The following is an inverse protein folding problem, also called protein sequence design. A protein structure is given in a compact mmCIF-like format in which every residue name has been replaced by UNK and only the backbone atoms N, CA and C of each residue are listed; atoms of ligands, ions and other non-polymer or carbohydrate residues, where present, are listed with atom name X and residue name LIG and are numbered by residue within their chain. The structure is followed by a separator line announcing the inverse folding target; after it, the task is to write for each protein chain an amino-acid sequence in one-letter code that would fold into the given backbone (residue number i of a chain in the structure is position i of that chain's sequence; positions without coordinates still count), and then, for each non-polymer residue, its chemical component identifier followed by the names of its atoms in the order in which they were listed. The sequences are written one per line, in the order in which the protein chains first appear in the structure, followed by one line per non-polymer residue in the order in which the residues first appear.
data_IF_645635898126
#
_entry.id   IF_645635898126
#
_cell.length_a   1.000
_cell.length_b   1.000
_cell.length_c   1.000
_cell.angle_alpha   90.00
_cell.angle_beta   90.00
_cell.angle_gamma   90.00
#
_symmetry.space_group_name_H-M   'P 1'
#
loop_
_entity.id
_entity.type
_entity.pdbx_description
1 polymer ?
#
# COMPACT_ATOMS: atom_id res chain seq x y z
N UNK A 1 -20.77 9.66 9.46
CA UNK A 1 -20.10 8.67 8.41
C UNK A 1 -21.91 8.45 7.57
N UNK A 2 -23.01 7.97 7.97
CA UNK A 2 -24.34 7.43 7.82
C UNK A 2 -24.62 8.75 7.23
N UNK A 3 -25.14 9.80 7.73
CA UNK A 3 -25.54 11.30 7.66
C UNK A 3 -24.78 11.67 6.27
N UNK A 4 -23.81 11.75 6.37
CA UNK A 4 -23.19 12.78 5.25
C UNK A 4 -23.62 12.55 3.86
N UNK A 5 -23.99 10.93 3.68
CA UNK A 5 -24.04 10.39 1.83
C UNK A 5 -22.65 11.37 1.32
N UNK A 6 -21.52 10.49 1.40
CA UNK A 6 -20.60 10.98 1.25
C UNK A 6 -20.26 9.89 0.32
N UNK A 7 -19.60 10.08 -1.22
CA UNK A 7 -19.01 9.20 -2.04
C UNK A 7 -18.23 8.10 -1.79
N UNK A 8 -16.83 8.50 -1.55
CA UNK A 8 -16.15 8.07 -1.32
C UNK A 8 -15.28 7.96 0.77
N UNK A 9 -15.13 7.05 1.24
CA UNK A 9 -14.03 7.17 2.57
C UNK A 9 -13.08 5.86 2.43
N UNK A 10 -11.90 6.50 2.91
CA UNK A 10 -10.80 5.65 3.78
C UNK A 10 -10.82 6.06 4.83
N UNK A 11 -10.36 4.77 5.12
CA UNK A 11 -9.64 4.31 6.20
C UNK A 11 -8.32 3.36 6.85
N UNK A 12 -7.72 4.75 6.97
CA UNK A 12 -6.11 3.96 7.00
C UNK A 12 -6.26 3.41 8.62
N UNK A 13 -5.24 2.23 8.38
CA UNK A 13 -4.60 2.13 9.71
C UNK A 13 -3.93 3.05 10.27
N UNK A 14 -3.36 3.08 11.84
CA UNK A 14 -2.65 3.73 12.56
C UNK A 14 -0.87 3.32 11.94
N UNK A 15 -0.54 4.28 10.92
CA UNK A 15 0.99 4.04 11.02
C UNK A 15 2.02 4.53 11.41
N UNK A 16 2.45 4.24 12.10
CA UNK A 16 3.63 4.94 13.45
C UNK A 16 5.10 4.22 12.81
N UNK A 17 5.74 5.11 12.97
CA UNK A 17 7.58 4.90 12.44
C UNK A 17 7.81 3.99 13.89
N UNK A 18 8.94 3.70 14.09
CA UNK A 18 9.54 2.77 15.55
C UNK A 18 9.98 3.71 16.20
N UNK A 19 10.38 5.34 15.87
CA UNK A 19 11.06 5.99 16.83
C UNK A 19 9.72 6.97 17.47
N UNK A 20 8.19 6.79 16.76
CA UNK A 20 7.11 7.65 17.42
C UNK A 20 5.92 6.21 18.25
N UNK A 21 6.41 5.21 18.08
CA UNK A 21 5.77 3.99 18.53
C UNK A 21 5.83 3.77 19.95
N UNK A 22 7.04 3.69 20.48
CA UNK A 22 7.38 4.23 21.54
C UNK A 22 6.11 4.86 22.69
N UNK A 23 6.49 6.42 22.00
CA UNK A 23 6.00 7.47 22.55
C UNK A 23 4.23 7.07 22.40
N UNK A 24 3.74 6.43 21.41
CA UNK A 24 2.45 6.26 21.58
C UNK A 24 1.64 5.13 22.20
N UNK A 25 2.90 4.27 22.37
CA UNK A 25 2.44 3.12 23.29
C UNK A 25 2.28 3.65 24.56
N UNK A 26 3.23 4.72 24.64
CA UNK A 26 2.91 5.33 26.44
C UNK A 26 1.68 5.77 26.81
N UNK A 27 1.02 6.24 25.18
CA UNK A 27 -0.08 7.46 25.69
C UNK A 27 -1.11 6.79 25.16
N UNK A 28 -1.13 5.64 24.08
CA UNK A 28 -2.33 4.22 24.18
C UNK A 28 -2.93 3.33 24.46
N UNK A 29 -1.47 3.08 24.91
CA UNK A 29 -1.32 1.28 24.77
C UNK A 29 -0.94 1.23 23.71
N UNK A 30 -0.42 -0.51 24.22
CA UNK A 30 0.66 -1.01 22.73
C UNK A 30 -0.89 -1.60 21.61
N UNK A 31 -0.37 -1.21 20.76
CA UNK A 31 -1.04 -1.88 19.49
C UNK A 31 -1.28 -3.72 19.63
N UNK A 32 -3.13 -3.23 19.86
CA UNK A 32 -3.55 -5.35 20.23
C UNK A 32 -4.21 -5.49 18.37
N UNK A 33 -3.53 -6.13 17.72
CA UNK A 33 -3.74 -6.75 16.33
C UNK A 33 -5.31 -7.54 16.54
N UNK A 34 -5.96 -7.85 17.82
CA UNK A 34 -7.30 -8.69 18.00
C UNK A 34 -8.42 -7.19 17.59
N UNK A 35 -8.02 -6.41 18.52
CA UNK A 35 -9.01 -4.96 18.31
C UNK A 35 -8.81 -4.73 17.19
N UNK A 36 -7.83 -4.21 16.43
CA UNK A 36 -7.89 -3.30 15.42
C UNK A 36 -8.39 -4.13 14.37
N UNK A 37 -8.75 -5.56 14.53
CA UNK A 37 -9.48 -6.44 13.74
C UNK A 37 -11.05 -6.09 14.21
N UNK A 38 -11.06 -6.26 14.91
CA UNK A 38 -12.78 -6.29 15.43
C UNK A 38 -13.21 -4.21 15.03
N UNK A 39 -12.26 -3.57 14.86
CA UNK A 39 -12.82 -2.55 14.50
C UNK A 39 -13.13 -2.46 12.90
N UNK A 40 -12.23 -3.06 12.35
CA UNK A 40 -11.93 -3.30 10.95
C UNK A 40 -13.18 -4.22 10.72
N UNK A 41 -13.54 -4.93 11.45
CA UNK A 41 -14.89 -5.85 10.90
C UNK A 41 -16.20 -5.04 11.03
N UNK A 42 -15.88 -4.10 12.38
CA UNK A 42 -17.33 -3.48 12.23
C UNK A 42 -16.94 -2.05 10.90
N UNK A 43 -15.99 -1.10 10.67
CA UNK A 43 -15.94 -0.82 9.65
C UNK A 43 -16.68 -1.85 8.51
N UNK A 44 -15.96 -2.33 7.96
CA UNK A 44 -16.28 -3.41 6.77
C UNK A 44 -18.36 -3.82 7.07
N UNK A 45 -18.43 -4.31 8.14
CA UNK A 45 -19.81 -4.38 8.42
C UNK A 45 -20.99 -2.91 7.92
N UNK A 46 -20.20 -1.95 8.45
CA UNK A 46 -20.88 -0.69 8.66
C UNK A 46 -21.03 0.05 7.08
N UNK A 47 -19.84 -0.03 6.26
CA UNK A 47 -19.71 0.57 4.64
C UNK A 47 -20.71 -0.56 3.69
N UNK A 48 -20.58 -1.36 3.83
CA UNK A 48 -21.16 -2.72 3.51
C UNK A 48 -22.58 -2.59 3.86
N UNK A 49 -23.46 -2.31 4.93
CA UNK A 49 -24.78 -2.06 4.94
C UNK A 49 -25.38 -1.04 4.17
N UNK A 50 -24.63 -0.24 3.85
CA UNK A 50 -24.91 1.73 3.88
C UNK A 50 -24.45 1.30 2.31
N UNK A 51 -24.63 0.62 1.12
CA UNK A 51 -23.92 0.42 0.34
C UNK A 51 -23.02 0.79 -0.17
N UNK A 52 -21.43 0.50 0.42
CA UNK A 52 -20.43 0.76 -0.33
C UNK A 52 -19.99 -0.08 -0.54
N UNK A 53 -19.06 -0.85 -1.99
CA UNK A 53 -18.12 -1.61 -2.20
C UNK A 53 -16.89 -0.82 -1.86
N UNK A 54 -15.97 -2.26 -1.59
CA UNK A 54 -14.29 -1.92 -1.49
C UNK A 54 -13.91 -1.83 -3.19
N UNK A 55 -13.05 -0.69 -2.95
CA UNK A 55 -11.95 -0.12 -3.23
C UNK A 55 -11.09 -1.12 -3.54
N UNK A 56 -10.55 -0.48 -2.18
CA UNK A 56 -9.45 -1.02 -1.46
C UNK A 56 -9.42 -1.87 -0.22
N UNK A 57 -8.23 -2.73 0.36
CA UNK A 57 -8.29 -2.46 1.52
C UNK A 57 -8.74 -1.63 2.71
N UNK A 58 -9.09 -0.75 2.48
CA UNK A 58 -9.12 0.51 3.32
C UNK A 58 -9.80 1.99 2.59
N UNK A 59 -10.22 1.30 1.08
CA UNK A 59 -10.90 2.50 0.68
C UNK A 59 -12.84 2.00 0.19
N UNK A 60 -13.59 2.29 0.37
CA UNK A 60 -14.76 2.34 0.47
C UNK A 60 -15.49 2.92 -0.65
N UNK A 61 -16.34 2.84 -1.85
CA UNK A 61 -16.73 3.96 -2.73
C UNK A 61 -18.10 3.42 -3.06
N UNK A 62 -19.31 4.04 -3.24
CA UNK A 62 -20.90 4.02 -3.64
C UNK A 62 -20.62 4.05 -4.99
N UNK A 63 -19.82 3.80 -5.71
CA UNK A 63 -19.67 3.80 -7.49
C UNK A 63 -18.88 3.62 -7.95
N UNK A 64 -18.38 3.08 -8.90
CA UNK A 64 -17.27 2.48 -10.01
C UNK A 64 -16.33 3.43 -9.68
N UNK A 65 -16.33 4.38 -9.46
CA UNK A 65 -15.15 5.37 -9.30
C UNK A 65 -14.54 4.89 -8.07
N UNK A 66 -13.18 4.77 -8.12
CA UNK A 66 -11.72 4.70 -7.16
C UNK A 66 -11.25 6.46 -8.00
N UNK A 67 -11.13 7.09 -6.82
CA UNK A 67 -9.90 8.41 -6.28
C UNK A 67 -8.97 7.79 -5.82
N UNK A 68 -7.34 8.03 -6.56
CA UNK A 68 -6.72 8.23 -5.77
C UNK A 68 -6.08 6.86 -5.23
N UNK A 69 -6.01 5.76 -5.98
CA UNK A 69 -5.20 4.44 -5.62
C UNK A 69 -4.12 4.21 -6.86
N UNK A 70 -3.46 5.40 -7.01
CA UNK A 70 -2.16 5.19 -8.48
C UNK A 70 -1.35 4.05 -8.28
N UNK A 71 -1.31 3.27 -7.36
CA UNK A 71 -0.41 2.40 -7.13
C UNK A 71 -0.61 0.86 -7.19
N UNK A 72 -2.12 1.02 -7.69
CA UNK A 72 -2.95 -0.17 -8.30
C UNK A 72 -2.93 -0.26 -9.07
N UNK A 73 -3.33 1.00 -10.06
CA UNK A 73 -3.76 1.42 -11.48
C UNK A 73 -2.24 1.30 -12.58
N UNK A 74 -1.15 1.69 -11.88
CA UNK A 74 -0.04 2.14 -12.83
C UNK A 74 0.94 0.97 -11.86
N UNK A 75 2.01 -0.03 -12.64
CA UNK A 75 2.90 -0.45 -12.33
C UNK A 75 4.33 0.46 -11.96
N UNK A 76 4.36 1.40 -12.90
CA UNK A 76 5.42 2.57 -12.62
C UNK A 76 4.46 4.04 -12.58
N UNK A 77 5.41 4.34 -11.61
CA UNK A 77 4.68 6.14 -11.67
C UNK A 77 6.11 7.08 -11.05
N UNK A 78 5.82 8.44 -11.05
CA UNK A 78 6.64 9.48 -10.85
C UNK A 78 6.32 10.46 -9.55
N UNK A 79 6.81 10.40 -8.26
CA UNK A 79 6.44 11.19 -7.57
C UNK A 79 7.23 12.07 -7.44
N UNK A 80 6.10 13.52 -7.50
CA UNK A 80 6.47 14.93 -7.65
C UNK A 80 6.22 15.41 -6.24
N UNK A 81 7.24 16.49 -5.87
CA UNK A 81 7.27 17.15 -4.54
C UNK A 81 8.37 16.73 -3.67
N UNK A 82 8.83 17.45 -2.43
CA UNK A 82 9.83 16.87 -1.40
C UNK A 82 9.10 15.83 -0.64
N UNK A 83 9.76 14.43 -0.68
CA UNK A 83 9.30 13.43 0.08
C UNK A 83 8.70 12.12 -0.91
N UNK A 84 8.22 12.59 -2.15
CA UNK A 84 7.90 11.54 -2.78
C UNK A 84 8.64 10.77 -2.96
N UNK A 85 8.56 9.46 -3.49
CA UNK A 85 9.08 8.29 -3.80
C UNK A 85 8.28 7.97 -5.50
N UNK A 86 9.19 7.75 -6.45
CA UNK A 86 8.90 6.85 -7.40
C UNK A 86 9.30 5.51 -7.81
N UNK A 87 8.53 4.88 -8.64
CA UNK A 87 9.08 3.44 -9.26
C UNK A 87 8.64 3.59 -10.71
N UNK A 88 10.41 3.34 -11.41
CA UNK A 88 10.43 3.34 -12.89
C UNK A 88 10.91 2.11 -13.66
N UNK A 89 10.49 1.71 -14.50
CA UNK A 89 11.23 -0.04 -15.17
C UNK A 89 12.02 -0.35 -13.72
N UNK A 90 11.55 -0.77 -12.81
CA UNK A 90 11.98 -1.71 -11.48
C UNK A 90 13.04 -0.91 -10.94
N UNK A 91 12.95 0.22 -10.63
CA UNK A 91 13.90 1.75 -9.78
C UNK A 91 13.23 1.98 -8.88
N UNK A 92 13.61 2.11 -7.63
CA UNK A 92 13.10 2.51 -6.63
C UNK A 92 13.72 4.16 -6.64
N UNK A 93 13.22 5.33 -6.86
CA UNK A 93 13.46 6.44 -6.07
C UNK A 93 13.06 7.65 -5.21
N UNK A 94 13.98 7.95 -4.36
CA UNK A 94 13.19 8.84 -3.11
C UNK A 94 13.84 10.43 -3.68
N UNK A 95 13.21 11.37 -3.27
CA UNK A 95 13.26 12.51 -3.58
C UNK A 95 13.95 13.20 -2.28
N UNK A 96 14.35 14.41 -2.23
CA UNK A 96 14.85 14.68 -0.50
C UNK A 96 13.29 15.22 0.25
N UNK A 97 13.43 14.58 1.45
CA UNK A 97 12.36 15.19 2.70
C UNK A 97 12.11 16.37 3.08
N UNK A 98 13.66 17.30 2.74
CA UNK A 98 14.01 19.02 3.17
C UNK A 98 12.73 19.60 2.07
N UNK A 99 12.36 20.41 2.51
CA UNK A 99 11.81 21.11 1.85
C UNK A 99 13.11 22.60 1.34
N UNK A 100 14.00 23.10 2.01
CA UNK A 100 14.69 23.55 1.22
C UNK A 100 15.77 23.21 0.52
N UNK A 101 16.09 22.20 0.61
CA UNK A 101 17.01 21.64 -0.58
C UNK A 101 16.03 21.05 -1.84
N UNK A 102 14.67 20.77 -1.47
CA UNK A 102 14.03 20.56 -2.49
C UNK A 102 14.12 21.97 -3.67
N UNK A 103 13.78 22.82 -2.59
CA UNK A 103 13.93 24.10 -3.56
C UNK A 103 15.06 24.38 -4.39
N UNK A 104 16.16 24.05 -3.42
CA UNK A 104 17.73 24.44 -4.02
C UNK A 104 17.88 23.41 -5.66
N UNK A 105 17.55 22.47 -5.34
CA UNK A 105 17.38 21.75 -6.49
C UNK A 105 16.61 21.95 -7.80
N UNK A 106 15.51 22.31 -7.52
CA UNK A 106 14.69 22.52 -8.26
C UNK A 106 14.99 24.07 -9.04
N UNK A 107 15.63 25.00 -8.32
CA UNK A 107 16.35 26.29 -8.90
C UNK A 107 17.31 26.02 -9.43
N UNK A 108 18.25 25.14 -9.73
CA UNK A 108 19.10 24.69 -9.99
C UNK A 108 18.82 23.62 -11.77
N UNK A 109 18.02 23.54 -11.80
CA UNK A 109 17.15 22.54 -12.81
C UNK A 109 17.60 21.19 -12.37
N UNK A 110 17.89 20.61 -11.45
CA UNK A 110 17.93 19.98 -11.24
C UNK A 110 17.50 18.47 -10.14
N UNK A 111 17.29 17.20 -10.74
CA UNK A 111 16.10 16.56 -10.18
C UNK A 111 16.09 15.94 -8.37
N UNK A 112 15.48 16.35 -7.42
CA UNK A 112 15.84 16.18 -6.19
C UNK A 112 15.77 14.94 -5.64
N UNK A 113 16.41 14.31 -6.09
CA UNK A 113 16.68 12.99 -5.68
C UNK A 113 18.05 12.66 -4.98
N UNK A 114 17.76 11.64 -3.83
CA UNK A 114 18.42 11.68 -2.85
C UNK A 114 18.98 10.28 -2.55
N UNK A 115 17.97 9.99 -3.26
CA UNK A 115 18.78 7.79 -3.16
C UNK A 115 17.59 7.27 -4.38
N UNK A 116 18.53 6.32 -5.21
CA UNK A 116 17.75 5.40 -5.73
C UNK A 116 18.20 3.84 -5.96
N UNK A 117 17.48 2.83 -6.01
CA UNK A 117 17.94 1.56 -5.83
C UNK A 117 16.84 0.68 -7.19
N UNK A 118 17.63 0.00 -7.55
CA UNK A 118 17.06 -0.77 -8.68
C UNK A 118 16.68 -2.51 -8.16
N UNK A 119 15.42 -2.55 -7.80
CA UNK A 119 14.73 -3.51 -7.30
C UNK A 119 15.02 -4.77 -7.95
N UNK A 120 15.28 -6.16 -6.83
CA UNK A 120 15.49 -7.36 -7.84
C UNK A 120 14.08 -8.38 -8.59
N UNK A 121 14.13 -8.92 -9.11
CA UNK A 121 13.01 -9.49 -9.40
C UNK A 121 12.00 -10.10 -8.09
N UNK A 122 12.31 -10.52 -7.56
CA UNK A 122 11.69 -10.79 -6.38
C UNK A 122 10.95 -9.76 -6.01
N UNK A 123 11.74 -8.30 -5.43
CA UNK A 123 10.90 -7.48 -4.63
C UNK A 123 10.50 -7.04 -5.54
N UNK A 124 10.29 -6.47 -7.04
CA UNK A 124 9.59 -6.46 -8.41
C UNK A 124 7.35 -6.99 -7.79
N UNK A 125 8.30 -8.22 -7.97
CA UNK A 125 7.38 -9.63 -8.41
C UNK A 125 6.12 -9.29 -6.46
N UNK A 126 7.10 -9.24 -5.87
CA UNK A 126 6.73 -9.12 -4.45
C UNK A 126 5.66 -7.88 -4.35
N UNK A 127 6.17 -6.91 -4.14
CA UNK A 127 5.77 -5.40 -5.05
C UNK A 127 4.63 -5.31 -5.70
N UNK A 128 4.79 -5.91 -6.56
CA UNK A 128 3.42 -6.31 -8.06
C UNK A 128 1.99 -7.36 -7.14
N UNK A 129 2.68 -7.85 -6.22
CA UNK A 129 1.67 -8.99 -5.56
C UNK A 129 0.87 -8.09 -4.40
N UNK A 130 1.90 -7.53 -3.87
CA UNK A 130 1.55 -6.48 -2.40
C UNK A 130 0.54 -5.35 -3.40
N UNK A 131 0.23 -4.64 -3.89
CA UNK A 131 -0.40 -3.94 -4.63
C UNK A 131 -1.65 -3.93 -5.07
N UNK A 132 -1.63 -5.31 -6.10
CA UNK A 132 -2.52 -5.92 -6.62
C UNK A 132 -3.27 -6.30 -5.33
N UNK A 133 -3.00 -7.33 -4.18
CA UNK A 133 -3.74 -7.89 -3.68
C UNK A 133 -4.29 -6.77 -2.45
N UNK A 134 -3.87 -5.42 -2.75
CA UNK A 134 -4.30 -4.10 -2.01
C UNK A 134 -5.88 -3.66 -3.21
N UNK A 135 -5.84 -3.74 -3.88
CA UNK A 135 -6.33 -3.59 -4.98
C UNK A 135 -7.62 -4.94 -5.51
N UNK A 136 -7.46 -5.62 -4.02
CA UNK A 136 -8.38 -6.58 -4.06
C UNK A 136 -8.46 -7.45 -5.58
N UNK A 137 -7.63 -7.60 -6.59
CA UNK A 137 -7.58 -8.72 -7.35
C UNK A 137 -6.24 -8.68 -7.88
N UNK A 138 -5.87 -9.88 -8.46
CA UNK A 138 -4.42 -10.30 -8.69
C UNK A 138 -4.99 -10.98 -10.08
N UNK A 139 -4.71 -10.26 -11.61
CA UNK A 139 -5.02 -11.44 -12.42
C UNK A 139 -3.51 -11.09 -12.98
N UNK A 140 -3.59 -12.87 -13.31
CA UNK A 140 -3.00 -13.19 -13.97
C UNK A 140 -2.21 -13.16 -15.56
N UNK A 141 -3.40 -12.89 -16.07
CA UNK A 141 -2.89 -12.38 -17.41
C UNK A 141 -2.04 -11.11 -17.83
N UNK A 142 -2.69 -9.90 -16.70
CA UNK A 142 -1.65 -9.29 -16.90
C UNK A 142 -0.37 -9.16 -16.17
N UNK A 143 -0.49 -10.22 -14.87
CA UNK A 143 0.98 -10.84 -14.28
C UNK A 143 1.79 -11.45 -15.56
N UNK A 144 1.53 -12.44 -16.46
CA UNK A 144 2.09 -12.82 -17.72
C UNK A 144 2.73 -11.84 -18.85
N UNK A 145 1.56 -11.25 -18.97
CA UNK A 145 1.98 -9.57 -19.70
C UNK A 145 2.88 -8.96 -19.40
N UNK A 146 3.38 -8.28 -18.04
CA UNK A 146 4.47 -7.89 -17.23
C UNK A 146 5.57 -8.39 -17.28
N UNK A 147 5.87 -9.70 -16.62
CA UNK A 147 7.15 -10.66 -16.70
C UNK A 147 7.32 -11.37 -17.14
N UNK A 148 6.22 -11.69 -18.36
CA UNK A 148 6.48 -12.99 -19.23
C UNK A 148 6.64 -14.36 -18.78
N UNK A 149 5.59 -14.44 -17.78
CA UNK A 149 5.94 -15.53 -16.92
C UNK A 149 4.35 -16.04 -16.05
N UNK A 150 4.47 -17.23 -15.79
CA UNK A 150 2.87 -17.46 -14.87
C UNK A 150 3.39 -17.25 -13.82
N UNK A 151 2.23 -16.77 -12.73
CA UNK A 151 2.19 -16.18 -11.15
C UNK A 151 2.43 -17.29 -10.25
N UNK A 152 2.32 -18.09 -10.90
CA UNK A 152 2.23 -19.56 -9.78
C UNK A 152 3.49 -19.90 -9.55
N UNK A 153 4.24 -19.85 -10.65
CA UNK A 153 5.59 -20.64 -10.93
C UNK A 153 6.57 -19.57 -10.35
N UNK A 154 6.20 -18.11 -10.28
CA UNK A 154 7.49 -17.21 -9.54
C UNK A 154 6.91 -16.85 -8.45
N UNK A 155 5.42 -16.66 -7.61
CA UNK A 155 4.99 -16.72 -6.46
C UNK A 155 4.25 -17.99 -6.13
N UNK A 156 4.60 -18.95 -6.21
CA UNK A 156 3.82 -20.36 -6.26
C UNK A 156 3.61 -20.44 -4.52
N UNK A 157 4.55 -20.42 -3.68
CA UNK A 157 5.02 -20.14 -2.29
C UNK A 157 3.76 -19.21 -1.29
N UNK A 158 3.97 -17.97 -1.51
CA UNK A 158 3.15 -16.89 -1.44
C UNK A 158 1.54 -16.90 -1.70
N UNK A 159 1.53 -17.65 -2.96
CA UNK A 159 -0.28 -17.88 -3.24
C UNK A 159 -0.64 -19.08 -2.75
N UNK A 160 -0.13 -19.98 -2.32
CA UNK A 160 -0.32 -21.34 -1.66
C UNK A 160 -0.86 -21.45 -0.84
N UNK A 161 0.13 -20.42 0.43
CA UNK A 161 -0.06 -19.67 1.93
C UNK A 161 -1.20 -18.82 1.70
N UNK A 162 -1.62 -18.20 0.49
CA UNK A 162 -2.36 -17.46 0.74
C UNK A 162 -3.79 -17.72 0.53
N UNK A 163 -3.51 -18.86 -0.24
CA UNK A 163 -5.36 -19.76 -0.65
C UNK A 163 -5.09 -20.86 0.80
N UNK A 164 -4.10 -21.34 1.40
CA UNK A 164 -4.34 -22.06 2.27
C UNK A 164 -5.06 -21.57 3.56
N UNK A 165 -4.99 -20.13 4.17
CA UNK A 165 -5.36 -19.34 4.69
C UNK A 165 -6.83 -19.04 4.41
N UNK A 166 -7.12 -19.23 3.33
CA UNK A 166 -8.66 -18.75 2.81
C UNK A 166 -8.60 -17.63 2.00
N UNK A 167 -7.21 -17.09 2.54
CA UNK A 167 -6.94 -15.11 1.91
C UNK A 167 -7.68 -14.63 0.74
N UNK A 168 -7.09 -15.42 -0.28
CA UNK A 168 -7.56 -15.51 -1.94
C UNK A 168 -8.48 -16.45 -2.05
N UNK A 169 -9.13 -15.87 -3.36
CA UNK A 169 -9.73 -17.30 -3.99
C UNK A 169 -9.76 -17.46 -5.19
N UNK A 170 -9.84 -18.17 -6.30
CA UNK A 170 -9.86 -17.99 -7.84
C UNK A 170 -8.57 -18.66 -8.40
N UNK A 171 -8.48 -18.83 -9.31
CA UNK A 171 -7.06 -19.58 -10.46
C UNK A 171 -6.72 -18.63 -10.93
N UNK A 172 -7.10 -18.36 -12.48
CA UNK A 172 -6.34 -17.19 -12.95
C UNK A 172 -6.23 -15.30 -12.64
N UNK A 173 -7.46 -15.18 -12.13
CA UNK A 173 -7.46 -14.27 -11.30
C UNK A 173 -7.62 -14.18 -10.02
N UNK A 174 -7.10 -13.87 -8.89
CA UNK A 174 -7.08 -14.37 -7.27
C UNK A 174 -7.98 -13.25 -7.15
N UNK A 175 -9.29 -13.87 -6.30
CA UNK A 175 -9.72 -12.04 -5.41
C UNK A 175 -9.54 -12.23 -4.36
N UNK A 176 -9.33 -10.84 -3.70
CA UNK A 176 -8.83 -11.04 -2.06
C UNK A 176 -10.53 -11.29 -0.98
N UNK A 177 -10.59 -12.51 -0.64
CA UNK A 177 -11.54 -13.10 0.36
C UNK A 177 -12.32 -12.39 1.21
N UNK A 178 -13.62 -11.83 1.87
CA UNK A 178 -13.44 -11.78 3.12
C UNK A 178 -12.60 -11.29 4.56
N UNK A 179 -12.48 -12.54 4.95
CA UNK A 179 -10.95 -13.41 5.41
C UNK A 179 -9.25 -12.62 5.18
N UNK A 180 -9.02 -12.41 3.79
CA UNK A 180 -7.83 -11.86 3.25
C UNK A 180 -8.32 -9.97 3.78
N UNK A 181 -9.10 -9.61 3.88
CA UNK A 181 -9.41 -7.75 3.72
C UNK A 181 -8.36 -7.50 4.60
N UNK A 182 -8.75 -8.00 5.72
CA UNK A 182 -7.92 -7.40 7.09
C UNK A 182 -6.30 -8.05 7.31
N UNK A 183 -5.78 -9.19 6.85
CA UNK A 183 -3.91 -9.61 6.73
C UNK A 183 -3.39 -8.37 5.15
N UNK A 184 -4.73 -8.51 4.16
CA UNK A 184 -4.04 -7.47 2.98
C UNK A 184 -3.94 -6.07 3.64
N UNK A 185 -4.66 -5.59 4.35
CA UNK A 185 -4.55 -4.13 4.91
C UNK A 185 -3.53 -3.85 6.25
N UNK A 186 -3.38 -5.00 6.65
CA UNK A 186 -2.20 -5.04 7.67
C UNK A 186 -0.60 -4.82 6.17
N UNK A 187 -0.42 -5.68 5.85
CA UNK A 187 0.26 -5.82 4.90
C UNK A 187 0.89 -4.10 4.70
N UNK A 188 -0.49 -4.22 3.94
CA UNK A 188 -0.03 -2.80 3.27
C UNK A 188 0.37 -1.35 4.38
N UNK A 189 -0.30 -1.77 5.24
CA UNK A 189 0.29 -0.79 6.29
C UNK A 189 2.17 -0.77 6.97
N UNK A 190 2.29 -2.31 6.60
CA UNK A 190 3.86 -2.45 7.49
C UNK A 190 4.49 -2.15 6.12
N UNK A 191 3.92 -1.64 4.32
CA UNK A 191 4.56 -1.29 3.89
C UNK A 191 5.25 0.65 3.94
N UNK A 192 3.72 0.90 4.23
CA UNK A 192 3.85 2.22 4.70
C UNK A 192 4.35 2.85 6.06
N UNK A 193 4.60 2.13 7.08
CA UNK A 193 5.49 1.90 8.25
C UNK A 193 7.01 1.66 7.77
N UNK A 194 7.14 1.33 7.05
CA UNK A 194 8.65 1.20 6.55
C UNK A 194 8.84 2.65 5.38
N UNK A 195 8.44 2.99 4.50
CA UNK A 195 8.18 4.51 4.11
C UNK A 195 8.22 5.36 4.77
N UNK A 196 7.22 5.69 5.93
CA UNK A 196 7.85 6.39 7.32
C UNK A 196 9.07 6.66 8.30
N UNK A 197 9.56 5.23 8.44
CA UNK A 197 11.38 4.94 9.10
C UNK A 197 12.33 5.19 7.72
N UNK A 198 11.77 5.14 6.19
CA UNK A 198 13.09 5.85 5.70
C UNK A 198 12.84 7.44 5.44
N UNK A 199 11.33 8.24 5.93
CA UNK A 199 11.17 9.56 6.15
C UNK A 199 12.15 10.00 6.95
N UNK A 200 11.71 9.48 7.99
CA UNK A 200 12.71 9.55 9.77
C UNK A 200 14.04 9.92 9.61
N UNK A 201 14.67 9.02 8.79
CA UNK A 201 15.63 8.52 8.60
C UNK A 201 16.57 9.84 7.76
N UNK A 202 15.91 9.77 7.03
CA UNK A 202 16.25 11.12 5.78
C UNK A 202 16.04 12.90 6.41
N UNK A 203 14.77 12.82 7.38
CA UNK A 203 14.71 14.07 8.26
C UNK A 203 15.68 14.11 9.04
N UNK A 204 15.73 13.26 10.24
CA UNK A 204 17.39 13.02 11.40
C UNK A 204 18.68 13.53 10.67
N UNK A 205 19.09 13.13 9.36
CA UNK A 205 20.71 13.21 8.64
C UNK A 205 20.20 14.87 7.78
N UNK A 206 18.86 15.31 7.69
CA UNK A 206 18.86 16.38 6.63
C UNK A 206 19.32 16.09 5.27
N UNK A 207 19.17 15.20 4.88
CA UNK A 207 18.85 14.60 3.57
C UNK A 207 17.45 14.46 2.70
#
# INVERSE_FOLDING_TARGET
FKTLRIDQATFYPLMASPHKKSAMERKFNRVDTSREKRFYDIILRSVYNDGYKASTAWCFSRGDRMIDEYIIDYDDYVGIGAGSVSIVNGNFYVNTFSLPRYDEFISQDKLPIIGWRKLTDRENLRYYLLTRLFGLSVDGGKFRERFKTDIHHKLGTELRFLKFFGLVDGQDTLGVTRKGMFPVNIMMREFFTALNSLREYCIERQI
#
